data_IF_145757189074
#
_entry.id   IF_145757189074
#
_cell.length_a   1.000
_cell.length_b   1.000
_cell.length_c   1.000
_cell.angle_alpha   90.00
_cell.angle_beta   90.00
_cell.angle_gamma   90.00
#
_symmetry.space_group_name_H-M   'P 1'
#
loop_
_entity.id
_entity.type
_entity.pdbx_description
1 polymer ?
#
# COMPACT_ATOMS: atom_id res chain seq x y z
N UNK A 1 14.37 -32.45 -11.78
CA UNK A 1 15.74 -32.59 -10.76
C UNK A 1 15.23 -34.20 -10.20
N UNK A 2 15.28 -34.78 -10.15
CA UNK A 2 14.55 -36.43 -9.62
C UNK A 2 15.73 -36.07 -8.09
N UNK A 3 14.69 -36.81 -6.69
CA UNK A 3 15.19 -37.06 -5.48
C UNK A 3 16.15 -38.47 -5.62
N UNK A 4 17.53 -38.70 -5.65
CA UNK A 4 18.06 -39.65 -5.03
C UNK A 4 17.58 -40.67 -4.00
N UNK A 5 17.58 -41.79 -3.47
CA UNK A 5 17.15 -42.77 -2.47
C UNK A 5 18.59 -42.73 -1.59
N UNK A 6 18.26 -42.95 -0.34
CA UNK A 6 19.28 -43.46 0.56
C UNK A 6 19.33 -44.60 0.68
N UNK A 7 20.81 -45.13 0.27
CA UNK A 7 20.75 -46.73 0.37
C UNK A 7 20.98 -47.43 1.37
N UNK A 8 20.55 -48.30 2.07
CA UNK A 8 21.26 -49.11 3.05
C UNK A 8 22.16 -49.35 3.14
N UNK A 9 23.25 -49.59 3.95
CA UNK A 9 24.37 -50.56 4.16
C UNK A 9 24.22 -50.79 5.61
N UNK A 10 23.81 -52.26 6.20
CA UNK A 10 23.62 -52.79 7.44
C UNK A 10 25.18 -53.18 7.64
N UNK A 11 25.99 -52.84 8.55
CA UNK A 11 27.18 -53.79 9.24
C UNK A 11 27.17 -53.30 10.63
N UNK A 12 27.30 -54.77 11.33
CA UNK A 12 26.98 -54.97 12.89
C UNK A 12 28.31 -54.73 13.71
N UNK A 13 27.89 -54.21 15.11
CA UNK A 13 28.25 -54.71 16.30
C UNK A 13 29.38 -53.71 16.87
N UNK A 14 29.62 -52.88 17.91
CA UNK A 14 30.28 -52.55 19.24
C UNK A 14 29.48 -51.89 19.96
N UNK A 15 29.78 -52.10 21.33
CA UNK A 15 29.00 -51.65 22.31
C UNK A 15 28.92 -50.36 22.83
N UNK A 16 28.12 -49.54 23.42
CA UNK A 16 27.53 -48.09 24.19
C UNK A 16 29.11 -47.83 24.74
N UNK A 17 28.56 -46.39 25.60
CA UNK A 17 27.47 -45.62 25.33
C UNK A 17 27.79 -44.37 25.02
N UNK A 18 26.82 -42.97 25.41
CA UNK A 18 26.95 -42.03 24.90
C UNK A 18 27.33 -40.98 23.07
N UNK A 19 26.75 -41.04 22.25
CA UNK A 19 26.52 -39.92 21.35
C UNK A 19 25.42 -39.42 21.53
N UNK A 20 25.38 -37.91 21.57
CA UNK A 20 24.49 -37.04 21.67
C UNK A 20 23.54 -37.34 20.09
N UNK A 21 22.25 -37.36 20.72
CA UNK A 21 21.21 -36.97 19.20
C UNK A 21 21.45 -35.83 18.89
N UNK A 22 22.35 -35.96 18.02
CA UNK A 22 22.21 -34.70 16.52
C UNK A 22 20.87 -35.13 16.06
N UNK A 23 19.77 -34.30 16.97
CA UNK A 23 18.55 -34.01 16.16
C UNK A 23 19.19 -33.34 14.85
N UNK A 24 19.69 -33.64 13.62
CA UNK A 24 19.89 -32.68 12.71
C UNK A 24 18.22 -32.11 12.42
N UNK A 25 18.02 -31.43 13.26
CA UNK A 25 16.80 -30.68 12.57
C UNK A 25 17.50 -29.71 11.33
N UNK A 26 16.58 -30.83 10.28
CA UNK A 26 16.53 -29.88 9.01
C UNK A 26 15.52 -28.61 9.32
N UNK A 27 15.94 -27.68 9.98
CA UNK A 27 15.97 -26.04 10.21
C UNK A 27 15.91 -25.81 8.49
N UNK A 28 14.63 -26.36 7.81
CA UNK A 28 14.19 -25.93 6.48
C UNK A 28 13.60 -24.48 6.84
N UNK A 29 14.46 -23.61 6.39
CA UNK A 29 13.97 -22.52 6.20
C UNK A 29 13.07 -22.33 5.09
N UNK A 30 11.87 -22.49 5.72
CA UNK A 30 10.64 -22.54 4.92
C UNK A 30 10.28 -20.80 5.21
N UNK A 31 9.93 -20.93 4.24
CA UNK A 31 9.72 -18.78 4.02
C UNK A 31 8.12 -18.46 5.40
N UNK A 32 8.52 -17.81 5.99
CA UNK A 32 7.45 -17.02 6.89
C UNK A 32 5.93 -17.23 6.08
N UNK A 33 4.99 -17.96 7.19
CA UNK A 33 3.88 -18.39 6.64
C UNK A 33 3.16 -16.66 5.68
N UNK A 34 2.77 -17.15 4.56
CA UNK A 34 2.53 -15.53 3.97
C UNK A 34 1.51 -14.58 4.69
N UNK A 35 1.18 -13.59 4.42
CA UNK A 35 0.51 -12.90 5.75
C UNK A 35 -1.15 -13.10 4.70
N UNK A 36 -2.30 -13.11 5.81
CA UNK A 36 -3.82 -13.41 4.93
C UNK A 36 -4.20 -12.24 4.19
N UNK A 37 -4.78 -12.67 3.08
CA UNK A 37 -5.82 -11.77 2.67
C UNK A 37 -6.45 -10.59 3.38
N UNK A 38 -6.29 -9.55 2.66
CA UNK A 38 -6.56 -8.28 3.42
C UNK A 38 -8.45 -8.48 3.11
N UNK A 39 -9.05 -8.42 4.56
CA UNK A 39 -10.64 -8.41 4.71
C UNK A 39 -10.58 -7.22 5.20
N UNK A 40 -11.94 -6.29 4.40
CA UNK A 40 -12.30 -5.45 5.60
C UNK A 40 -13.98 -5.39 5.81
N UNK A 41 -14.23 -4.35 6.33
CA UNK A 41 -15.48 -4.52 7.44
C UNK A 41 -16.02 -3.45 6.80
N UNK A 42 -15.69 -2.87 6.15
CA UNK A 42 -16.42 -1.35 5.22
C UNK A 42 -16.73 -1.58 4.54
N UNK A 43 -18.03 -0.85 3.95
CA UNK A 43 -19.28 -0.94 3.07
C UNK A 43 -18.64 0.71 2.67
N UNK A 44 -19.84 0.56 0.66
CA UNK A 44 -20.02 1.59 0.17
C UNK A 44 -20.61 3.00 0.97
N UNK A 45 -21.61 2.05 1.79
CA UNK A 45 -22.11 3.08 2.82
C UNK A 45 -21.58 3.78 3.81
N UNK A 46 -20.52 3.10 4.51
CA UNK A 46 -19.82 3.44 5.29
C UNK A 46 -18.88 4.89 4.66
N UNK A 47 -18.25 4.94 3.55
CA UNK A 47 -17.89 4.99 3.29
C UNK A 47 -18.25 6.54 2.92
N UNK A 48 -19.83 6.55 2.37
CA UNK A 48 -20.62 7.42 2.26
C UNK A 48 -21.37 8.17 2.98
N UNK A 49 -20.85 7.95 4.68
CA UNK A 49 -21.40 8.58 5.34
C UNK A 49 -20.02 8.84 6.38
N UNK A 50 -19.32 8.46 5.87
CA UNK A 50 -17.85 9.12 6.61
C UNK A 50 -17.69 11.03 6.02
N UNK A 51 -17.36 11.71 7.14
CA UNK A 51 -17.54 13.17 6.99
C UNK A 51 -15.88 13.64 7.60
N UNK A 52 -15.13 13.14 8.24
CA UNK A 52 -13.93 14.01 8.52
C UNK A 52 -12.98 14.59 7.73
N UNK A 53 -13.05 13.71 6.41
CA UNK A 53 -12.53 14.59 5.35
C UNK A 53 -13.55 13.96 4.05
N UNK A 54 -12.94 15.16 3.16
CA UNK A 54 -13.83 14.73 1.71
C UNK A 54 -12.75 13.58 0.82
N UNK A 55 -13.68 12.44 0.28
CA UNK A 55 -13.40 10.84 -0.37
C UNK A 55 -13.71 11.21 -1.53
N UNK A 56 -12.99 10.46 -2.25
CA UNK A 56 -12.94 10.57 -3.83
C UNK A 56 -12.80 9.10 -4.12
N UNK A 57 -13.53 8.73 -5.52
CA UNK A 57 -13.46 7.32 -6.00
C UNK A 57 -14.07 7.09 -7.57
N UNK A 58 -13.72 6.01 -8.27
CA UNK A 58 -13.75 5.64 -9.52
C UNK A 58 -14.98 4.66 -9.63
N UNK A 59 -15.79 5.06 -8.61
CA UNK A 59 -17.43 3.89 -8.87
C UNK A 59 -16.97 3.06 -8.46
N UNK A 60 -18.15 1.90 -8.52
CA UNK A 60 -17.80 0.28 -8.26
C UNK A 60 -16.99 -0.30 -9.15
N UNK A 61 -16.98 0.02 -10.58
CA UNK A 61 -16.39 -0.60 -11.90
C UNK A 61 -15.47 0.80 -12.59
N UNK A 62 -14.03 0.31 -12.68
CA UNK A 62 -13.23 0.97 -12.92
C UNK A 62 -12.26 0.45 -14.66
N UNK A 63 -12.65 0.92 -15.40
CA UNK A 63 -11.71 0.03 -16.76
C UNK A 63 -12.02 -1.52 -16.77
N UNK A 64 -13.48 -2.26 -16.16
CA UNK A 64 -13.42 -3.61 -15.98
C UNK A 64 -13.06 -4.04 -14.76
N UNK A 65 -12.16 -3.55 -13.88
CA UNK A 65 -11.61 -3.68 -12.64
C UNK A 65 -12.98 -3.31 -11.60
N UNK A 66 -13.55 -4.21 -10.46
CA UNK A 66 -14.59 -4.14 -9.77
C UNK A 66 -13.48 -3.45 -8.54
N UNK A 67 -14.48 -2.67 -7.41
CA UNK A 67 -13.77 -2.51 -6.46
C UNK A 67 -14.12 -3.28 -5.68
N UNK A 68 -13.26 -3.84 -5.46
CA UNK A 68 -13.13 -4.90 -4.31
C UNK A 68 -12.79 -5.13 -2.91
N UNK A 69 -12.36 -3.66 -2.40
CA UNK A 69 -11.79 -3.73 -1.06
C UNK A 69 -11.80 -1.97 -0.45
N UNK A 70 -12.99 -2.02 0.44
CA UNK A 70 -12.60 -0.60 0.83
C UNK A 70 -12.28 -0.45 2.24
N UNK A 71 -10.97 0.05 2.56
CA UNK A 71 -10.28 0.25 4.06
C UNK A 71 -9.89 1.37 4.72
N UNK A 72 -10.80 1.47 5.70
CA UNK A 72 -10.27 2.34 6.52
C UNK A 72 -9.07 2.01 8.08
N UNK A 73 -8.39 2.93 7.83
CA UNK A 73 -7.41 2.57 9.04
C UNK A 73 -7.35 3.93 9.69
N UNK A 74 -7.27 3.79 10.91
CA UNK A 74 -7.82 5.27 12.08
C UNK A 74 -6.40 5.86 12.62
N UNK A 75 -6.00 6.39 12.92
CA UNK A 75 -4.69 7.01 13.51
C UNK A 75 -4.35 6.19 14.70
N UNK A 76 -3.66 5.25 14.87
CA UNK A 76 -3.15 5.03 15.89
C UNK A 76 -2.27 6.23 16.93
N UNK A 77 -2.75 6.10 17.80
CA UNK A 77 -2.08 6.77 18.64
C UNK A 77 -0.79 6.11 19.54
N UNK A 78 0.05 5.84 18.83
CA UNK A 78 1.12 5.37 19.28
C UNK A 78 2.48 5.67 20.14
N UNK A 79 2.49 5.27 21.76
CA UNK A 79 3.59 5.87 22.24
C UNK A 79 4.87 4.96 21.59
N UNK A 80 6.05 5.42 20.72
CA UNK A 80 7.36 4.62 20.08
C UNK A 80 7.40 3.91 21.69
N UNK A 81 8.34 2.68 21.47
CA UNK A 81 9.13 1.85 22.30
C UNK A 81 10.25 2.94 22.60
N UNK A 82 10.69 2.22 23.76
CA UNK A 82 11.82 3.43 24.16
C UNK A 82 13.37 3.01 22.91
N UNK A 83 13.14 2.50 21.81
CA UNK A 83 13.96 2.60 20.72
C UNK A 83 13.45 3.27 19.52
N UNK A 84 12.59 4.47 19.78
CA UNK A 84 12.70 5.58 19.19
C UNK A 84 11.72 5.13 17.57
N UNK A 85 11.37 4.16 17.09
CA UNK A 85 11.38 3.29 15.70
C UNK A 85 9.30 3.45 15.55
N UNK A 86 8.60 3.90 16.33
CA UNK A 86 7.45 3.57 16.22
C UNK A 86 7.27 4.74 15.00
N UNK A 87 6.59 4.51 13.68
CA UNK A 87 6.15 5.84 13.12
C UNK A 87 4.31 5.53 13.49
N UNK A 88 3.94 6.95 14.06
CA UNK A 88 2.27 6.92 13.72
C UNK A 88 1.28 6.57 12.21
N UNK A 89 0.59 5.88 12.57
CA UNK A 89 0.66 5.53 11.17
C UNK A 89 -0.74 6.83 10.72
N UNK A 90 -0.48 6.85 10.05
CA UNK A 90 -2.30 8.36 9.89
C UNK A 90 -3.25 8.10 9.07
N UNK A 91 -4.19 8.78 9.34
CA UNK A 91 -5.52 8.00 9.30
C UNK A 91 -5.97 8.14 7.73
N UNK A 92 -6.44 6.75 7.11
CA UNK A 92 -6.79 7.44 5.87
C UNK A 92 -8.01 6.45 5.53
N UNK A 93 -8.49 6.51 4.21
CA UNK A 93 -9.47 5.59 3.48
C UNK A 93 -8.87 5.30 2.46
N UNK A 94 -8.82 3.90 1.71
CA UNK A 94 -8.11 3.19 0.36
C UNK A 94 -9.50 2.54 -0.02
N UNK A 95 -9.49 2.76 -1.59
CA UNK A 95 -10.49 2.16 -2.44
C UNK A 95 -9.39 1.02 -3.51
N UNK A 96 -9.59 -0.36 -3.22
CA UNK A 96 -8.82 -1.38 -4.08
C UNK A 96 -9.49 -1.65 -5.53
N UNK A 97 -8.79 -1.49 -6.42
CA UNK A 97 -9.32 -1.88 -7.36
C UNK A 97 -9.18 -3.11 -8.19
N UNK A 98 -9.95 -4.22 -8.46
CA UNK A 98 -9.47 -5.59 -8.96
C UNK A 98 -9.29 -6.60 -7.92
N UNK A 99 -8.64 -8.07 -8.63
CA UNK A 99 -8.11 -8.74 -7.70
C UNK A 99 -6.32 -8.41 -7.08
N UNK A 100 -6.19 -8.43 -5.74
CA UNK A 100 -4.93 -8.54 -4.71
C UNK A 100 -4.10 -9.57 -5.12
N UNK A 101 -2.81 -9.16 -5.33
CA UNK A 101 -1.84 -10.01 -5.92
C UNK A 101 -0.82 -9.88 -4.64
N UNK A 102 -0.69 -11.25 -3.73
CA UNK A 102 0.63 -11.10 -2.79
C UNK A 102 1.83 -10.86 -3.76
N UNK A 103 3.00 -10.11 -3.17
CA UNK A 103 4.54 -9.33 -4.10
C UNK A 103 5.01 -9.14 -2.89
N UNK A 104 6.26 -8.63 -3.10
CA UNK A 104 7.56 -8.43 -2.56
C UNK A 104 8.20 -9.76 -1.94
N UNK A 105 9.23 -9.55 -1.37
CA UNK A 105 10.46 -10.55 -1.05
C UNK A 105 9.26 -11.38 0.12
N UNK A 106 10.13 -12.63 0.35
CA UNK A 106 9.31 -13.67 1.28
C UNK A 106 8.98 -13.43 2.42
N UNK A 107 10.55 -12.54 3.33
CA UNK A 107 10.01 -11.99 4.53
C UNK A 107 9.36 -10.79 4.78
N UNK A 108 8.79 -9.82 3.74
CA UNK A 108 8.41 -8.57 3.53
C UNK A 108 7.43 -8.88 3.21
N UNK A 109 6.23 -9.98 2.52
CA UNK A 109 5.40 -9.65 1.19
C UNK A 109 4.27 -9.07 1.77
N UNK A 110 3.70 -8.03 0.85
CA UNK A 110 2.58 -7.23 0.74
C UNK A 110 1.23 -7.56 -0.32
N UNK A 111 0.12 -7.19 -0.01
CA UNK A 111 -1.01 -7.24 -0.87
C UNK A 111 -1.10 -6.08 -1.59
N UNK A 112 -1.01 -5.73 -3.10
CA UNK A 112 -1.03 -4.46 -3.76
C UNK A 112 -2.38 -5.31 -4.75
N UNK A 113 -3.61 -4.30 -5.44
CA UNK A 113 -4.48 -4.08 -5.45
C UNK A 113 -3.56 -3.07 -7.30
N UNK A 114 -4.26 -4.02 -8.27
CA UNK A 114 -4.11 -3.27 -9.50
C UNK A 114 -4.06 -1.53 -9.80
N UNK A 115 -5.06 -1.38 -9.07
CA UNK A 115 -5.11 0.13 -9.04
C UNK A 115 -5.68 0.46 -7.64
N UNK A 116 -5.02 0.97 -6.68
CA UNK A 116 -5.31 1.93 -5.22
C UNK A 116 -5.45 3.41 -5.33
N UNK A 117 -6.83 3.78 -4.83
CA UNK A 117 -6.98 5.13 -4.23
C UNK A 117 -6.89 5.32 -3.03
N UNK A 118 -5.95 5.62 -2.14
CA UNK A 118 -5.47 6.07 -0.73
C UNK A 118 -5.99 7.55 -0.42
N UNK A 119 -6.43 7.68 0.45
CA UNK A 119 -6.93 9.17 0.58
C UNK A 119 -6.82 9.64 2.35
N UNK A 120 -5.61 10.68 2.54
CA UNK A 120 -5.68 11.26 3.96
C UNK A 120 -6.18 12.42 4.38
N UNK A 121 -6.46 12.77 5.29
CA UNK A 121 -6.38 13.59 5.57
C UNK A 121 -5.09 15.12 5.00
N UNK A 122 -5.81 16.09 4.29
CA UNK A 122 -4.80 17.29 3.93
C UNK A 122 -3.53 17.36 5.26
N UNK A 123 -3.95 17.25 6.37
CA UNK A 123 -2.96 18.64 7.44
C UNK A 123 -2.14 16.93 7.79
N UNK A 124 -2.12 16.00 7.45
CA UNK A 124 -1.47 14.63 8.01
C UNK A 124 -0.55 14.36 6.77
N UNK A 125 -0.73 14.86 5.37
CA UNK A 125 0.19 14.67 4.17
C UNK A 125 0.39 15.98 3.60
N UNK A 126 0.41 16.89 3.54
CA UNK A 126 0.25 18.04 2.85
C UNK A 126 1.61 17.96 2.00
N UNK A 127 1.51 19.01 0.74
CA UNK A 127 2.32 18.63 -0.12
C UNK A 127 4.06 18.65 0.75
N UNK A 128 4.01 19.83 1.28
CA UNK A 128 5.49 19.71 2.10
C UNK A 128 5.93 18.68 2.82
N UNK A 129 5.20 18.09 3.51
CA UNK A 129 5.14 16.89 4.27
C UNK A 129 5.91 15.50 3.50
N UNK A 130 5.22 15.73 1.92
CA UNK A 130 5.27 14.28 1.50
C UNK A 130 6.49 14.75 0.52
N UNK A 131 6.71 15.84 0.36
CA UNK A 131 8.17 16.27 -0.62
C UNK A 131 9.63 15.91 0.71
N UNK A 132 9.55 16.52 1.90
CA UNK A 132 10.53 16.25 2.95
C UNK A 132 10.69 14.87 3.18
N UNK A 133 9.72 14.05 3.00
CA UNK A 133 9.46 12.78 3.33
C UNK A 133 10.11 11.61 2.05
N UNK A 134 9.80 12.07 0.66
CA UNK A 134 10.52 11.86 -0.69
C UNK A 134 12.40 11.88 -0.19
N UNK A 135 12.81 13.46 0.39
CA UNK A 135 13.86 13.58 0.34
C UNK A 135 14.64 12.50 1.44
N UNK A 136 14.18 12.31 2.45
CA UNK A 136 14.46 11.79 3.79
C UNK A 136 15.03 9.84 3.51
N UNK A 137 13.64 9.99 2.18
CA UNK A 137 14.33 8.48 1.57
C UNK A 137 15.39 8.66 0.71
N UNK A 138 15.27 9.73 -0.03
CA UNK A 138 16.63 9.90 -0.88
C UNK A 138 17.76 9.70 -0.20
N UNK A 139 18.23 10.61 0.77
CA UNK A 139 19.10 11.23 1.56
C UNK A 139 19.79 9.65 2.46
N UNK A 140 18.96 8.39 2.83
CA UNK A 140 19.29 7.75 3.58
C UNK A 140 19.98 6.39 2.57
N UNK A 141 20.75 6.25 3.22
CA UNK A 141 21.98 5.76 2.55
C UNK A 141 22.09 4.03 2.44
N UNK A 142 21.42 3.52 3.06
CA UNK A 142 20.54 2.24 2.88
C UNK A 142 19.32 1.42 2.53
N UNK A 143 19.27 2.61 1.83
CA UNK A 143 17.91 2.79 0.32
C UNK A 143 18.73 3.39 -0.69
N UNK A 144 18.61 2.63 -1.45
CA UNK A 144 19.08 2.69 -3.51
C UNK A 144 17.60 3.08 -3.95
N UNK A 145 17.32 4.69 -3.42
CA UNK A 145 16.07 4.82 -3.71
C UNK A 145 16.17 6.19 -4.87
N UNK A 146 15.91 6.86 -5.69
CA UNK A 146 15.41 7.93 -6.92
C UNK A 146 14.39 8.25 -7.29
N UNK A 147 13.06 9.27 -6.43
CA UNK A 147 12.47 9.60 -7.12
C UNK A 147 12.09 10.92 -7.88
N UNK A 148 11.47 10.41 -9.56
CA UNK A 148 11.59 11.95 -10.58
C UNK A 148 9.80 12.18 -9.77
N UNK A 149 10.08 13.52 -9.94
CA UNK A 149 8.76 14.80 -9.10
C UNK A 149 8.49 15.43 -10.13
N UNK A 150 7.78 15.20 -10.67
CA UNK A 150 6.65 16.20 -11.85
C UNK A 150 5.65 16.83 -11.43
N UNK A 151 5.28 18.01 -11.63
CA UNK A 151 4.46 19.11 -11.00
C UNK A 151 3.68 18.82 -12.26
N UNK A 152 2.07 18.90 -11.79
CA UNK A 152 0.82 18.41 -12.62
C UNK A 152 -0.08 19.48 -11.88
N UNK A 153 -1.48 19.78 -12.87
CA UNK A 153 -2.68 19.67 -12.28
C UNK A 153 -3.65 18.98 -13.03
N UNK A 154 -4.75 18.40 -12.47
CA UNK A 154 -5.64 17.79 -12.31
C UNK A 154 -7.11 18.52 -11.80
N UNK A 155 -7.59 19.16 -12.86
CA UNK A 155 -9.45 19.63 -12.97
C UNK A 155 -9.07 20.69 -11.89
N UNK A 156 -8.23 21.37 -11.69
CA UNK A 156 -7.43 22.57 -10.92
C UNK A 156 -7.58 22.16 -9.85
N UNK A 157 -6.65 20.61 -9.29
CA UNK A 157 -5.93 20.57 -8.19
C UNK A 157 -4.70 20.09 -8.61
N UNK A 158 -3.52 21.31 -7.57
CA UNK A 158 -2.40 20.92 -7.65
C UNK A 158 -2.08 19.48 -7.29
N UNK A 159 -0.73 18.65 -8.03
CA UNK A 159 -0.54 17.66 -7.60
C UNK A 159 0.98 17.25 -8.09
N UNK A 160 1.79 16.13 -7.70
CA UNK A 160 3.10 15.58 -8.19
C UNK A 160 2.74 14.47 -8.91
N UNK A 161 3.24 13.62 -10.05
CA UNK A 161 3.88 12.35 -10.40
C UNK A 161 4.86 12.46 -9.80
N UNK A 162 5.04 11.22 -9.16
CA UNK A 162 6.36 10.69 -8.51
C UNK A 162 6.26 9.02 -9.05
N UNK A 163 7.89 9.33 -9.33
CA UNK A 163 8.35 8.00 -10.11
C UNK A 163 9.43 7.51 -9.55
N UNK A 164 9.43 5.83 -8.80
CA UNK A 164 10.36 5.38 -8.37
C UNK A 164 10.51 4.31 -8.86
N UNK A 165 11.78 3.32 -9.28
CA UNK A 165 11.47 1.94 -9.74
C UNK A 165 10.49 0.90 -10.08
N UNK A 166 9.88 0.99 -11.23
CA UNK A 166 8.61 0.35 -11.84
C UNK A 166 7.56 0.98 -11.17
N UNK A 167 7.67 2.07 -10.17
CA UNK A 167 6.29 2.70 -9.63
C UNK A 167 6.15 3.66 -10.27
N UNK A 168 4.76 3.62 -10.40
CA UNK A 168 4.33 5.93 -10.89
C UNK A 168 3.00 6.00 -9.37
N UNK A 169 2.69 7.12 -8.82
CA UNK A 169 1.89 7.35 -8.33
C UNK A 169 1.85 8.72 -8.29
N UNK A 170 0.09 8.88 -8.64
CA UNK A 170 -0.29 10.44 -8.55
C UNK A 170 -0.98 11.17 -7.23
N UNK A 171 -0.25 12.25 -6.93
CA UNK A 171 -1.01 12.66 -5.64
C UNK A 171 -0.87 13.96 -5.86
N UNK A 172 -2.80 14.49 -5.35
CA UNK A 172 -3.44 15.52 -5.27
C UNK A 172 -3.96 16.11 -4.18
N UNK A 173 -3.91 17.34 -3.88
CA UNK A 173 -4.24 17.90 -3.01
C UNK A 173 -5.79 18.63 -3.55
N UNK A 174 -7.10 18.26 -2.64
CA UNK A 174 -8.29 18.62 -2.86
C UNK A 174 -8.44 18.97 -1.48
N UNK A 175 -9.49 19.64 -1.13
CA UNK A 175 -10.44 20.39 0.06
C UNK A 175 -9.66 19.67 1.15
N UNK A 176 -9.98 19.28 1.73
CA UNK A 176 -9.30 18.59 3.22
C UNK A 176 -8.12 17.56 2.99
N UNK A 177 -8.19 17.20 1.74
CA UNK A 177 -7.89 15.57 1.58
C UNK A 177 -6.32 15.87 0.56
N UNK A 178 -6.01 14.42 0.62
CA UNK A 178 -4.61 14.60 -0.16
C UNK A 178 -4.97 13.07 -0.47
N UNK A 179 -4.92 12.91 -2.21
CA UNK A 179 -5.34 11.78 -2.34
C UNK A 179 -4.13 11.41 -3.76
N UNK A 180 -3.99 9.80 -3.10
CA UNK A 180 -2.67 9.25 -3.77
C UNK A 180 -3.48 7.84 -4.62
N UNK A 181 -3.28 8.05 -6.29
CA UNK A 181 -3.65 7.08 -6.69
C UNK A 181 -2.30 6.55 -7.20
N UNK A 182 -2.55 5.08 -6.94
CA UNK A 182 -0.74 4.21 -7.22
C UNK A 182 -1.72 2.79 -8.20
N UNK A 183 -0.76 2.47 -9.22
CA UNK A 183 -0.58 1.19 -9.66
C UNK A 183 0.13 0.17 -9.40
N UNK A 184 -0.74 -0.88 -9.92
CA UNK A 184 0.79 -2.18 -9.58
C UNK A 184 0.79 -2.97 -10.85
N UNK A 185 1.45 -3.11 -11.81
CA UNK A 185 1.75 -3.91 -13.09
C UNK A 185 0.95 -3.97 -13.22
N UNK A 186 -0.61 -3.00 -13.18
CA UNK A 186 -1.78 -3.30 -14.23
C UNK A 186 -1.58 -2.37 -15.58
N UNK A 187 -0.73 -1.17 -16.00
CA UNK A 187 -0.79 -0.46 -16.83
C UNK A 187 -1.81 0.68 -17.16
N UNK A 188 -2.42 0.59 -16.10
CA UNK A 188 -3.59 2.05 -16.07
C UNK A 188 -2.94 3.22 -16.01
N UNK A 189 -3.30 3.70 -16.98
CA UNK A 189 -2.98 5.53 -17.23
C UNK A 189 -3.60 6.19 -16.40
N UNK A 190 -2.23 5.94 -15.13
CA UNK A 190 -2.48 6.70 -13.85
C UNK A 190 -3.54 8.36 -13.73
N UNK A 191 -3.02 9.05 -15.08
CA UNK A 191 -3.29 10.28 -14.79
C UNK A 191 -5.24 10.39 -15.62
N UNK A 192 -5.50 9.16 -16.20
CA UNK A 192 -7.10 9.42 -16.22
C UNK A 192 -7.71 9.03 -15.52
N UNK A 193 -7.23 7.95 -14.67
CA UNK A 193 -7.52 7.47 -13.30
C UNK A 193 -7.97 8.48 -12.52
N UNK A 194 -7.05 9.46 -12.12
CA UNK A 194 -6.96 11.19 -11.49
C UNK A 194 -8.06 12.06 -11.82
N UNK A 195 -7.89 11.54 -13.22
CA UNK A 195 -8.92 12.97 -14.02
C UNK A 195 -9.91 12.24 -13.90
N UNK A 196 -10.77 10.82 -13.84
CA UNK A 196 -11.81 10.56 -13.79
C UNK A 196 -12.02 10.41 -12.06
N UNK A 197 -11.91 10.72 -11.19
CA UNK A 197 -12.26 10.79 -10.08
C UNK A 197 -13.27 11.68 -9.56
N UNK A 198 -14.11 11.03 -9.09
CA UNK A 198 -15.11 11.96 -8.39
C UNK A 198 -15.45 11.69 -6.90
N UNK A 199 -16.37 12.73 -6.52
CA UNK A 199 -16.83 12.67 -4.50
C UNK A 199 -17.62 11.36 -4.63
N UNK A 200 -17.44 10.69 -3.11
CA UNK A 200 -17.76 9.43 -2.89
C UNK A 200 -19.26 9.52 -2.84
N UNK A 201 -20.12 10.87 -2.55
CA UNK A 201 -21.63 11.56 -2.62
C UNK A 201 -21.73 10.86 -4.19
N UNK A 202 -21.52 10.80 -4.89
CA UNK A 202 -21.64 10.94 -6.52
C UNK A 202 -21.37 9.08 -6.96
N UNK A 203 -22.36 9.28 -7.74
CA UNK A 203 -22.57 7.69 -8.96
C UNK A 203 -21.61 7.71 -10.00
N UNK A 204 -20.91 6.87 -10.07
CA UNK A 204 -19.91 6.47 -11.11
C UNK A 204 -21.36 7.21 -12.90
N UNK A 205 -20.63 8.22 -13.62
CA UNK A 205 -21.33 8.53 -14.38
C UNK A 205 -21.84 10.08 -14.27
N UNK A 206 -21.25 10.98 -13.34
CA UNK A 206 -21.70 11.94 -12.49
C UNK A 206 -20.43 12.67 -13.97
N UNK A 207 -20.90 14.18 -14.15
CA UNK A 207 -19.91 14.98 -14.34
C UNK A 207 -19.25 15.01 -14.04
N UNK A 208 -17.75 15.37 -14.76
CA UNK A 208 -16.57 15.71 -13.71
C UNK A 208 -16.95 17.27 -13.31
N UNK A 209 -16.51 17.77 -12.20
CA UNK A 209 -16.65 19.19 -12.35
C UNK A 209 -14.89 19.75 -11.73
N UNK A 210 -14.79 20.53 -11.12
CA UNK A 210 -13.79 20.80 -11.42
C UNK A 210 -13.46 20.33 -9.39
N UNK A 211 -12.34 19.82 -9.52
CA UNK A 211 -12.02 19.36 -8.22
C UNK A 211 -11.87 20.65 -6.82
N UNK A 212 -12.34 20.75 -5.98
CA UNK A 212 -12.16 21.45 -4.85
C UNK A 212 -10.44 22.13 -4.72
N UNK A 213 -10.33 23.54 -4.47
CA UNK A 213 -8.79 24.08 -4.19
C UNK A 213 -8.36 23.42 -2.39
N UNK A 214 -7.33 22.92 -2.36
CA UNK A 214 -7.19 22.78 -1.38
C UNK A 214 -7.29 23.83 0.08
N UNK A 215 -7.61 22.91 1.28
CA UNK A 215 -7.82 23.89 2.64
C UNK A 215 -7.17 23.22 3.50
N UNK A 216 -6.17 24.36 4.15
CA UNK A 216 -5.43 23.74 5.50
C UNK A 216 -6.41 23.63 6.82
N UNK A 217 -6.85 22.89 7.02
CA UNK A 217 -7.49 22.61 7.98
C UNK A 217 -6.44 22.09 9.33
N UNK A 218 -6.77 22.48 10.38
CA UNK A 218 -6.02 21.58 11.35
C UNK A 218 -6.27 20.56 11.75
N UNK A 219 -5.53 19.42 12.34
CA UNK A 219 -6.20 18.19 12.43
C UNK A 219 -5.80 18.39 14.38
#
# INVERSE_FOLDING_TARGET
MAAAPCRNAAFRLIALPLFAAIVSGCWENDPPPQPPKPESNWTLDDARSFDQFPLYWLGANYEGMPLTLIRRRQATSYTPPPTGRGMATPDYVSYSYGELSLTGDPYSPSWMAPLEITIYPYCENSPEQLLSRLRNFEDDPNLDLHYEVTNIEIRGADGYIIQADGSKTISLWTGASAVFVNEWKSGVELEKAAQDLFPIAEDSGAELKPLPPPTSTEC
#
